data_IF_782861092576
#
_entry.id   IF_782861092576
#
_cell.length_a   1.000
_cell.length_b   1.000
_cell.length_c   1.000
_cell.angle_alpha   90.00
_cell.angle_beta   90.00
_cell.angle_gamma   90.00
#
_symmetry.space_group_name_H-M   'P 1'
#
loop_
_entity.id
_entity.type
_entity.pdbx_description
1 polymer ?
#
# COMPACT_ATOMS: atom_id res chain seq x y z
N UNK A 1 -3.33 -18.99 -1.14
CA UNK A 1 -2.06 -18.46 -2.45
C UNK A 1 -1.61 -17.15 -1.52
N UNK A 2 0.15 -16.95 -1.46
CA UNK A 2 0.84 -16.15 -1.14
C UNK A 2 1.36 -15.57 -2.61
N UNK A 3 0.81 -14.84 -3.24
CA UNK A 3 1.83 -13.79 -4.33
C UNK A 3 3.20 -13.96 -3.53
N UNK A 4 4.09 -13.91 -3.96
CA UNK A 4 5.39 -13.02 -3.41
C UNK A 4 5.27 -12.15 -3.99
N UNK A 5 5.40 -10.76 -3.50
CA UNK A 5 5.66 -9.50 -3.81
C UNK A 5 6.91 -9.73 -4.29
N UNK A 6 7.48 -9.08 -5.45
CA UNK A 6 8.90 -8.54 -5.74
C UNK A 6 9.51 -7.93 -5.13
N UNK A 7 11.08 -7.63 -4.58
CA UNK A 7 11.66 -6.46 -3.91
C UNK A 7 11.37 -5.26 -4.56
N UNK A 8 10.57 -4.18 -3.66
CA UNK A 8 10.04 -2.84 -4.07
C UNK A 8 11.45 -2.15 -4.98
N UNK A 9 11.03 -0.84 -5.74
CA UNK A 9 12.43 -0.60 -6.80
C UNK A 9 12.68 0.14 -5.72
N UNK A 10 14.11 1.15 -5.33
CA UNK A 10 15.17 1.45 -4.68
C UNK A 10 14.04 2.48 -4.75
N UNK A 11 13.91 3.84 -4.11
CA UNK A 11 13.79 4.88 -3.96
C UNK A 11 14.88 5.34 -4.23
N UNK A 12 14.42 7.19 -5.09
CA UNK A 12 15.58 7.49 -5.34
C UNK A 12 16.12 8.39 -3.83
N UNK A 13 17.37 9.12 -3.72
CA UNK A 13 17.80 9.53 -2.30
C UNK A 13 17.08 10.45 -2.05
N UNK A 14 16.40 11.48 -2.74
CA UNK A 14 15.86 12.58 -2.19
C UNK A 14 14.30 12.21 -1.70
N UNK A 15 14.09 10.91 -1.87
CA UNK A 15 12.81 11.10 -1.84
C UNK A 15 12.24 9.49 -0.40
N UNK A 16 13.89 9.49 0.02
CA UNK A 16 14.34 8.97 1.22
C UNK A 16 13.39 9.30 2.36
N UNK A 17 13.29 10.51 2.83
CA UNK A 17 13.34 11.33 4.00
C UNK A 17 11.78 11.40 3.76
N UNK A 18 11.05 11.28 2.94
CA UNK A 18 9.30 11.25 2.75
C UNK A 18 9.08 9.97 2.61
N UNK A 19 9.96 8.66 2.29
CA UNK A 19 9.09 7.23 1.81
C UNK A 19 7.82 6.92 2.46
N UNK A 20 6.87 6.52 1.76
CA UNK A 20 5.73 6.27 2.33
C UNK A 20 6.01 4.91 3.46
N UNK A 21 5.19 5.09 4.19
CA UNK A 21 5.30 4.03 5.42
C UNK A 21 4.22 3.87 6.47
N UNK A 22 3.71 3.18 6.83
CA UNK A 22 2.91 2.14 7.55
C UNK A 22 2.11 3.36 8.85
N UNK A 23 2.14 4.97 9.00
CA UNK A 23 1.84 5.48 10.07
C UNK A 23 0.50 5.20 10.25
N UNK A 24 -0.39 5.41 9.20
CA UNK A 24 -2.03 5.38 9.35
C UNK A 24 -2.41 4.28 9.56
N UNK A 25 -2.11 2.76 9.13
CA UNK A 25 -1.96 1.28 9.62
C UNK A 25 -1.77 1.20 11.07
N UNK A 26 -0.53 1.94 11.55
CA UNK A 26 -0.66 1.36 12.88
C UNK A 26 -1.00 2.05 14.14
N UNK A 27 -1.73 3.54 13.72
CA UNK A 27 -3.26 4.23 14.56
C UNK A 27 -4.46 3.10 14.06
N UNK A 28 -4.21 2.66 13.44
CA UNK A 28 -5.84 2.06 13.21
C UNK A 28 -5.55 0.56 13.68
N UNK A 29 -4.65 0.20 13.67
CA UNK A 29 -3.79 -1.03 14.60
C UNK A 29 -3.88 -0.58 16.35
N UNK A 30 -3.38 0.12 16.62
CA UNK A 30 -3.56 0.53 17.90
C UNK A 30 -4.98 1.03 18.40
N UNK A 31 -5.64 1.44 17.48
CA UNK A 31 -7.11 1.43 18.01
C UNK A 31 -8.02 0.34 17.85
N UNK A 32 -7.13 -1.17 18.44
CA UNK A 32 -8.20 -2.21 17.97
C UNK A 32 -8.50 -2.56 17.03
N UNK A 33 -8.45 -2.07 15.47
CA UNK A 33 -8.84 -2.69 14.33
C UNK A 33 -7.96 -3.57 14.28
N UNK A 34 -8.18 -4.98 13.63
CA UNK A 34 -7.53 -6.24 13.34
C UNK A 34 -7.15 -6.49 12.34
N UNK A 35 -7.87 -5.73 11.07
CA UNK A 35 -7.84 -6.27 9.48
C UNK A 35 -8.01 -4.44 8.92
N UNK A 36 -6.77 -3.96 8.42
CA UNK A 36 -6.64 -3.05 7.97
C UNK A 36 -6.21 -3.12 6.25
N UNK A 37 -7.28 -2.32 5.25
CA UNK A 37 -6.95 -2.63 4.18
C UNK A 37 -6.47 -1.59 3.63
N UNK A 38 -5.27 -1.59 2.56
CA UNK A 38 -4.77 -0.48 1.77
C UNK A 38 -5.64 -0.50 0.97
N UNK A 39 -6.31 0.35 0.31
CA UNK A 39 -6.70 0.47 -1.42
C UNK A 39 -6.70 1.65 -2.41
N UNK A 40 -6.58 1.25 -3.60
CA UNK A 40 -5.65 2.20 -4.40
C UNK A 40 -6.54 2.19 -5.72
N UNK A 41 -6.69 2.92 -6.98
CA UNK A 41 -6.89 3.00 -8.10
C UNK A 41 -5.91 3.54 -9.31
N UNK A 42 -6.16 2.73 -10.31
CA UNK A 42 -5.39 3.02 -11.68
C UNK A 42 -6.76 3.41 -12.92
N UNK A 43 -6.19 4.32 -13.22
CA UNK A 43 -7.26 4.90 -14.60
C UNK A 43 -8.45 5.61 -14.89
N UNK A 44 -8.16 6.71 -13.44
CA UNK A 44 -9.07 7.20 -13.10
C UNK A 44 -8.86 8.44 -14.35
N UNK A 45 -7.93 8.66 -14.26
CA UNK A 45 -8.24 10.09 -15.88
C UNK A 45 -7.83 9.23 -17.23
N UNK A 46 -7.95 8.29 -17.39
CA UNK A 46 -8.26 7.61 -18.93
C UNK A 46 -8.90 8.10 -20.08
N UNK A 47 -8.94 8.13 -21.07
CA UNK A 47 -9.67 8.64 -22.46
C UNK A 47 -10.56 7.41 -22.61
N UNK A 48 -9.88 6.24 -22.54
CA UNK A 48 -10.56 5.05 -22.77
C UNK A 48 -9.94 3.14 -21.78
N UNK A 49 -10.74 2.68 -21.41
CA UNK A 49 -10.47 1.39 -20.85
C UNK A 49 -10.77 1.40 -19.40
N UNK A 50 -10.12 0.14 -18.52
CA UNK A 50 -11.22 0.41 -17.51
C UNK A 50 -10.15 0.88 -16.24
N UNK A 51 -11.44 1.44 -15.22
CA UNK A 51 -10.69 1.98 -13.72
C UNK A 51 -10.44 0.39 -13.31
N UNK A 52 -9.17 0.09 -12.60
CA UNK A 52 -8.55 -1.05 -11.61
C UNK A 52 -8.75 -0.52 -10.47
N UNK A 53 -9.51 -1.18 -9.11
CA UNK A 53 -8.94 -1.07 -8.11
C UNK A 53 -8.25 -1.94 -7.47
N UNK A 54 -7.07 -1.56 -6.55
CA UNK A 54 -6.40 -3.06 -5.76
C UNK A 54 -6.79 -3.21 -4.30
N UNK A 55 -7.26 -4.24 -3.46
CA UNK A 55 -7.48 -3.96 -2.20
C UNK A 55 -6.03 -4.85 -1.76
N UNK A 56 -5.34 -4.56 -0.33
CA UNK A 56 -4.16 -5.05 0.18
C UNK A 56 -4.61 -5.12 1.77
N UNK A 57 -4.19 -6.39 2.51
CA UNK A 57 -4.58 -6.47 3.88
C UNK A 57 -2.74 -6.55 3.74
N UNK A 58 -1.74 -5.99 4.43
CA UNK A 58 -0.63 -5.55 5.09
C UNK A 58 -0.50 -6.73 5.91
N UNK A 59 0.63 -7.31 6.09
CA UNK A 59 1.11 -8.50 7.62
C UNK A 59 1.37 -7.50 8.26
N UNK A 60 1.19 -7.29 9.90
CA UNK A 60 1.59 -6.11 10.87
C UNK A 60 2.89 -6.45 11.33
N UNK A 61 3.65 -7.65 10.75
CA UNK A 61 4.79 -8.14 11.99
C UNK A 61 5.91 -7.76 10.43
N UNK A 62 5.39 -8.21 9.35
CA UNK A 62 6.67 -7.75 8.44
C UNK A 62 6.76 -6.22 8.06
N UNK A 63 8.65 -5.98 7.33
CA UNK A 63 8.48 -4.56 7.19
C UNK A 63 9.77 -5.06 6.27
#
# INVERSE_FOLDING_TARGET
MAVAAGSPPRLRQALKRQAPGLAAERELWAEGHEVVVGVDEVGRGAWAGPLTIAAVVLPRDRR
#
